data_IF_214300165224
#
_entry.id   IF_214300165224
#
_cell.length_a   1.000
_cell.length_b   1.000
_cell.length_c   1.000
_cell.angle_alpha   90.00
_cell.angle_beta   90.00
_cell.angle_gamma   90.00
#
_symmetry.space_group_name_H-M   'P 1'
#
loop_
_entity.id
_entity.type
_entity.pdbx_description
1 polymer ?
#
# COMPACT_ATOMS: atom_id res chain seq x y z
N UNK A 1 -12.23 -57.30 -15.69
CA UNK A 1 -11.43 -58.11 -16.66
C UNK A 1 -11.17 -57.05 -17.37
N UNK A 2 -9.71 -56.69 -17.71
CA UNK A 2 -9.02 -56.00 -18.71
C UNK A 2 -9.36 -54.45 -17.83
N UNK A 3 -8.03 -54.17 -17.20
CA UNK A 3 -7.65 -52.78 -17.31
C UNK A 3 -6.59 -52.65 -18.57
N UNK A 4 -6.59 -51.35 -19.02
CA UNK A 4 -5.61 -51.46 -20.33
C UNK A 4 -4.66 -49.97 -19.53
N UNK A 5 -3.24 -49.79 -19.26
CA UNK A 5 -2.07 -49.34 -19.46
C UNK A 5 -1.60 -49.23 -20.71
N UNK A 6 -1.60 -47.60 -20.70
CA UNK A 6 -0.67 -46.63 -21.73
C UNK A 6 0.46 -46.33 -21.01
N UNK A 7 1.71 -47.47 -21.88
CA UNK A 7 2.88 -47.13 -21.31
C UNK A 7 3.39 -46.07 -22.28
N UNK A 8 3.72 -44.69 -21.47
CA UNK A 8 4.60 -43.79 -22.30
C UNK A 8 6.04 -43.83 -22.44
N UNK A 9 6.66 -44.00 -23.54
CA UNK A 9 8.02 -43.85 -23.53
C UNK A 9 8.79 -42.63 -23.28
N UNK A 10 10.08 -42.78 -22.55
CA UNK A 10 10.64 -41.73 -22.71
C UNK A 10 11.73 -41.49 -23.38
N UNK A 11 12.08 -40.12 -23.85
CA UNK A 11 13.30 -39.67 -25.04
C UNK A 11 14.37 -39.20 -24.20
N UNK A 12 15.40 -40.04 -24.15
CA UNK A 12 16.87 -39.77 -23.84
C UNK A 12 17.52 -38.37 -24.12
N UNK A 13 18.21 -37.84 -22.84
CA UNK A 13 18.86 -36.66 -22.62
C UNK A 13 20.07 -37.31 -22.87
N UNK A 14 20.96 -36.52 -23.87
CA UNK A 14 22.25 -36.87 -23.81
C UNK A 14 23.16 -35.79 -23.04
N UNK A 15 23.69 -35.94 -21.97
CA UNK A 15 25.54 -35.35 -21.44
C UNK A 15 25.11 -33.99 -22.04
N UNK A 16 25.85 -33.09 -20.57
CA UNK A 16 26.64 -32.65 -19.86
C UNK A 16 27.33 -31.50 -20.35
N UNK A 17 27.81 -30.67 -19.79
CA UNK A 17 28.43 -30.03 -18.31
C UNK A 17 27.89 -28.73 -17.29
N UNK A 18 27.91 -29.13 -16.21
CA UNK A 18 28.14 -28.46 -14.55
C UNK A 18 29.50 -27.65 -14.84
N UNK A 19 29.56 -26.38 -14.49
CA UNK A 19 30.44 -25.20 -13.69
C UNK A 19 30.64 -24.15 -14.32
N UNK A 20 30.66 -23.33 -13.13
CA UNK A 20 31.39 -22.93 -12.16
C UNK A 20 30.49 -21.86 -11.25
N UNK A 21 30.31 -21.86 -10.01
CA UNK A 21 30.07 -21.04 -8.75
C UNK A 21 31.71 -20.71 -8.33
N UNK A 22 31.74 -19.45 -8.34
CA UNK A 22 32.73 -18.57 -7.40
C UNK A 22 33.58 -17.33 -8.07
N UNK A 23 33.31 -16.49 -7.81
CA UNK A 23 34.33 -15.43 -7.51
C UNK A 23 33.70 -13.59 -7.43
N UNK A 24 33.23 -13.41 -6.22
CA UNK A 24 33.12 -12.21 -6.42
C UNK A 24 33.16 -11.56 -4.74
N UNK A 25 34.52 -12.28 -4.31
CA UNK A 25 35.22 -11.55 -2.72
C UNK A 25 36.27 -11.60 -3.30
N UNK A 26 36.91 -9.70 -3.94
CA UNK A 26 38.19 -9.91 -2.94
C UNK A 26 38.29 -8.24 -3.48
N UNK A 27 38.79 -7.28 -2.45
CA UNK A 27 39.77 -6.49 -3.17
C UNK A 27 39.26 -4.75 -3.47
N UNK A 28 38.33 -4.45 -3.12
CA UNK A 28 39.05 -2.50 -3.24
C UNK A 28 39.87 -2.47 -2.07
N UNK A 29 40.86 -2.09 -1.89
CA UNK A 29 41.41 -1.49 -0.96
C UNK A 29 42.31 -0.03 -1.93
N UNK A 30 42.50 0.87 -1.75
CA UNK A 30 42.88 2.20 -1.94
C UNK A 30 44.39 2.22 -2.10
N UNK A 31 45.44 3.04 -2.86
CA UNK A 31 46.98 3.56 -2.27
C UNK A 31 46.45 5.03 -3.03
N UNK A 32 47.15 5.31 -2.12
CA UNK A 32 47.97 6.44 -1.13
C UNK A 32 49.38 7.00 -2.58
N UNK A 33 48.99 8.15 -2.49
CA UNK A 33 50.14 9.58 -3.20
C UNK A 33 51.74 8.57 -2.59
N UNK A 34 52.33 8.73 -3.50
CA UNK A 34 54.02 9.22 -3.41
C UNK A 34 54.79 8.82 -4.62
N UNK A 35 56.15 10.14 -4.99
CA UNK A 35 56.17 10.64 -6.36
C UNK A 35 57.36 9.61 -6.70
N UNK A 36 58.00 9.66 -7.95
CA UNK A 36 59.27 10.29 -8.12
C UNK A 36 59.21 9.83 -10.03
N UNK A 37 60.60 11.17 -10.28
CA UNK A 37 60.80 11.94 -11.73
C UNK A 37 61.70 10.99 -12.29
N UNK A 38 61.38 10.73 -13.90
CA UNK A 38 62.22 10.77 -15.01
C UNK A 38 61.76 10.40 -16.16
N UNK A 39 61.90 11.01 -16.78
CA UNK A 39 62.36 10.99 -18.48
C UNK A 39 61.31 11.12 -20.02
N UNK A 40 61.38 11.97 -20.78
CA UNK A 40 60.85 12.32 -21.62
C UNK A 40 62.10 11.71 -22.63
N UNK A 41 61.44 11.44 -24.27
CA UNK A 41 59.82 11.44 -24.97
C UNK A 41 60.28 10.33 -26.13
N UNK A 42 59.14 9.77 -26.71
CA UNK A 42 59.23 9.59 -27.82
C UNK A 42 57.74 9.23 -28.44
N UNK A 43 56.84 9.67 -29.78
CA UNK A 43 55.73 9.78 -29.82
C UNK A 43 55.67 8.49 -31.36
N UNK A 44 54.56 7.76 -31.18
CA UNK A 44 53.86 7.54 -32.65
C UNK A 44 52.44 7.36 -32.28
N UNK A 45 51.82 8.22 -33.41
CA UNK A 45 50.56 8.38 -33.65
C UNK A 45 48.87 6.81 -33.60
N UNK A 46 47.96 7.17 -33.72
CA UNK A 46 47.47 6.19 -33.85
C UNK A 46 45.72 6.86 -34.20
N UNK A 47 45.43 6.46 -35.23
CA UNK A 47 43.97 6.41 -36.43
C UNK A 47 43.07 7.28 -35.33
N UNK A 48 42.13 8.68 -35.50
CA UNK A 48 41.31 8.91 -35.78
C UNK A 48 39.89 8.40 -36.94
N UNK A 49 39.14 7.28 -36.68
CA UNK A 49 38.35 6.29 -37.64
C UNK A 49 37.70 5.40 -37.00
N UNK A 50 37.48 4.92 -35.87
CA UNK A 50 37.11 3.78 -35.45
C UNK A 50 35.20 4.26 -34.44
N UNK A 51 35.71 5.46 -33.77
CA UNK A 51 35.18 6.37 -32.98
C UNK A 51 33.01 6.23 -33.03
N UNK A 52 32.91 6.83 -33.77
CA UNK A 52 31.31 6.63 -34.97
C UNK A 52 30.55 5.77 -34.93
N UNK A 53 30.90 4.81 -34.94
CA UNK A 53 29.92 3.42 -35.87
C UNK A 53 29.74 2.61 -34.09
N UNK A 54 30.11 2.72 -33.42
CA UNK A 54 29.51 2.23 -32.01
C UNK A 54 28.47 3.16 -31.26
N UNK A 55 28.49 4.50 -31.55
CA UNK A 55 27.37 4.82 -30.37
C UNK A 55 26.19 4.90 -31.38
N UNK A 56 25.95 4.56 -32.34
CA UNK A 56 24.82 4.45 -33.51
C UNK A 56 24.24 3.31 -33.03
N UNK A 57 24.94 2.50 -33.08
CA UNK A 57 23.98 0.86 -32.33
C UNK A 57 23.29 0.79 -31.20
N UNK A 58 24.20 1.61 -30.37
CA UNK A 58 23.65 1.24 -28.93
C UNK A 58 22.83 2.01 -28.81
N UNK A 59 22.19 3.33 -29.65
CA UNK A 59 20.85 3.90 -29.53
C UNK A 59 19.33 3.10 -29.85
N UNK A 60 19.59 2.26 -31.39
CA UNK A 60 18.64 1.56 -31.35
C UNK A 60 18.16 0.43 -30.80
N UNK A 61 19.60 -0.20 -29.81
CA UNK A 61 18.98 -0.78 -29.11
C UNK A 61 18.02 -1.12 -27.91
N UNK A 62 18.49 0.33 -27.52
CA UNK A 62 17.74 1.10 -26.45
C UNK A 62 16.45 1.17 -26.46
N UNK A 63 16.04 1.61 -28.16
CA UNK A 63 14.78 2.06 -28.48
C UNK A 63 13.75 0.59 -28.41
N UNK A 64 14.85 -0.51 -29.39
CA UNK A 64 14.05 -1.37 -29.47
C UNK A 64 13.85 -2.40 -28.08
N UNK A 65 14.34 -2.09 -27.27
CA UNK A 65 13.94 -3.01 -25.72
C UNK A 65 13.19 -2.28 -25.33
N UNK A 66 13.06 -0.77 -25.21
CA UNK A 66 11.95 0.07 -24.36
C UNK A 66 10.72 -0.43 -25.09
N UNK A 67 10.70 -0.60 -26.39
CA UNK A 67 8.98 -0.98 -26.77
C UNK A 67 8.93 -2.60 -26.56
N UNK A 68 9.64 -3.33 -26.31
CA UNK A 68 9.43 -5.13 -25.86
C UNK A 68 9.46 -4.87 -24.55
N UNK A 69 9.57 -4.21 -23.62
CA UNK A 69 9.26 -4.11 -22.27
C UNK A 69 7.87 -3.49 -21.94
N UNK A 70 7.70 -2.12 -22.96
CA UNK A 70 6.39 -2.11 -22.62
C UNK A 70 5.46 -3.36 -23.71
N UNK A 71 5.79 -3.57 -24.73
CA UNK A 71 4.38 -4.49 -24.80
C UNK A 71 4.88 -6.28 -24.28
N UNK A 72 5.58 -6.18 -23.83
CA UNK A 72 5.46 -7.15 -22.63
C UNK A 72 4.59 -7.17 -21.71
N UNK A 73 4.83 -6.38 -21.18
CA UNK A 73 3.58 -5.60 -19.94
C UNK A 73 2.40 -6.26 -20.39
N UNK A 74 1.96 -5.61 -21.85
CA UNK A 74 0.78 -6.48 -22.53
C UNK A 74 0.30 -7.83 -22.45
N UNK A 75 1.01 -9.14 -22.34
CA UNK A 75 1.15 -10.21 -22.77
C UNK A 75 1.18 -10.84 -21.38
N UNK A 76 1.82 -10.75 -20.37
CA UNK A 76 1.78 -11.66 -19.42
C UNK A 76 0.63 -11.24 -18.15
N UNK A 77 -0.83 -11.14 -18.29
CA UNK A 77 -2.17 -10.91 -18.53
C UNK A 77 -2.58 -12.40 -17.69
N UNK A 78 -1.87 -13.63 -17.89
CA UNK A 78 -2.67 -14.62 -17.75
C UNK A 78 -2.34 -15.82 -16.29
N UNK A 79 -1.77 -15.58 -15.26
CA UNK A 79 -0.96 -16.39 -14.41
C UNK A 79 -1.54 -15.91 -13.22
N UNK A 80 -2.73 -15.21 -12.51
CA UNK A 80 -3.25 -15.12 -11.40
C UNK A 80 -4.62 -15.27 -11.09
N UNK A 81 -5.40 -15.33 -11.74
CA UNK A 81 -6.65 -16.07 -11.66
C UNK A 81 -6.90 -17.12 -13.05
N UNK A 82 -7.08 -17.94 -12.47
CA UNK A 82 -7.59 -19.10 -12.89
C UNK A 82 -9.39 -18.95 -13.52
N UNK A 83 -9.50 -18.18 -14.79
CA UNK A 83 -10.84 -17.79 -15.23
C UNK A 83 -11.08 -19.50 -15.65
N UNK A 84 -11.76 -20.38 -14.94
CA UNK A 84 -12.41 -21.51 -15.53
C UNK A 84 -14.06 -20.25 -16.33
N UNK A 85 -14.05 -20.40 -17.29
CA UNK A 85 -15.44 -20.36 -18.01
C UNK A 85 -15.77 -18.88 -17.53
N UNK A 86 -15.16 -18.03 -17.45
CA UNK A 86 -15.48 -16.55 -16.70
C UNK A 86 -16.31 -15.90 -15.51
N UNK A 87 -15.54 -17.36 -14.58
CA UNK A 87 -15.47 -16.95 -12.98
C UNK A 87 -14.39 -16.51 -12.73
N UNK A 88 -14.13 -15.87 -11.01
CA UNK A 88 -13.33 -15.91 -10.56
C UNK A 88 -13.10 -16.84 -9.24
N UNK A 89 -12.17 -17.96 -9.10
CA UNK A 89 -12.15 -18.87 -8.38
C UNK A 89 -11.25 -18.13 -7.11
N UNK A 90 -11.67 -18.25 -5.68
CA UNK A 90 -11.28 -17.85 -4.40
C UNK A 90 -10.73 -18.72 -3.92
N UNK A 91 -9.14 -18.93 -3.29
CA UNK A 91 -8.52 -19.67 -2.38
C UNK A 91 -8.67 -19.05 -1.19
N UNK A 92 -8.98 -19.90 0.03
CA UNK A 92 -8.45 -19.22 1.18
C UNK A 92 -6.85 -19.09 1.55
N UNK A 93 -6.68 -17.81 1.77
CA UNK A 93 -4.76 -17.91 1.97
C UNK A 93 -4.35 -16.82 3.06
N UNK A 94 -4.94 -17.20 4.32
CA UNK A 94 -4.46 -17.15 5.60
C UNK A 94 -3.30 -16.60 5.46
N UNK A 95 -2.36 -17.42 5.14
CA UNK A 95 -0.74 -16.97 5.46
C UNK A 95 -0.31 -15.63 4.84
N UNK A 96 -0.88 -15.28 3.79
CA UNK A 96 -0.37 -14.32 2.50
C UNK A 96 -1.07 -13.12 3.12
N UNK A 97 -2.49 -13.10 3.66
CA UNK A 97 -3.26 -12.30 4.20
C UNK A 97 -2.21 -11.77 5.64
N UNK A 98 -2.43 -12.52 6.97
CA UNK A 98 -1.46 -12.34 7.98
C UNK A 98 0.23 -11.18 7.50
N UNK A 99 0.43 -12.18 6.44
CA UNK A 99 2.42 -11.42 5.99
C UNK A 99 1.67 -10.00 5.57
N UNK A 100 0.89 -9.98 4.56
CA UNK A 100 0.34 -8.27 4.20
C UNK A 100 0.43 -7.38 5.19
N UNK A 101 -0.97 -8.22 6.41
CA UNK A 101 -1.34 -7.39 7.40
C UNK A 101 -0.18 -6.95 7.91
N UNK A 102 0.78 -7.68 8.41
CA UNK A 102 2.09 -7.75 9.04
C UNK A 102 2.82 -6.14 8.42
N UNK A 103 2.74 -6.47 7.28
CA UNK A 103 3.91 -4.85 6.44
C UNK A 103 2.49 -4.12 6.66
N UNK A 104 1.23 -3.78 6.79
CA UNK A 104 0.41 -2.31 6.89
C UNK A 104 0.65 -2.55 8.52
N UNK A 105 0.84 -3.37 9.36
CA UNK A 105 1.53 -2.85 10.80
C UNK A 105 2.40 -2.26 10.91
N UNK A 106 3.69 -2.72 10.10
CA UNK A 106 5.38 -1.87 10.05
C UNK A 106 4.88 -0.95 9.28
N UNK A 107 3.79 -0.42 8.65
CA UNK A 107 3.96 0.89 7.87
C UNK A 107 3.06 1.76 8.98
N UNK A 108 1.61 1.60 9.65
CA UNK A 108 1.25 2.01 10.64
C UNK A 108 2.09 2.24 11.74
N UNK A 109 3.22 1.19 12.36
CA UNK A 109 4.13 1.79 13.42
C UNK A 109 5.19 2.61 13.30
N UNK A 110 5.85 2.60 12.46
CA UNK A 110 6.83 3.74 11.66
C UNK A 110 6.32 5.14 11.42
N UNK A 111 5.09 5.41 10.67
CA UNK A 111 4.29 6.38 10.48
C UNK A 111 4.32 6.80 11.39
N UNK A 112 3.75 6.30 12.89
CA UNK A 112 3.61 6.90 14.03
C UNK A 112 4.41 7.20 14.80
N UNK A 113 5.22 6.32 15.02
CA UNK A 113 6.46 6.64 16.15
C UNK A 113 7.93 7.52 15.10
N UNK A 114 7.89 7.33 13.79
CA UNK A 114 8.37 8.79 13.15
C UNK A 114 7.51 10.19 13.04
N UNK A 115 6.54 10.17 12.85
CA UNK A 115 5.46 11.38 12.35
C UNK A 115 5.17 11.87 13.73
N UNK A 116 4.12 11.00 14.38
CA UNK A 116 3.41 11.12 15.94
C UNK A 116 1.84 10.75 14.97
N UNK A 117 2.16 11.03 13.76
CA UNK A 117 0.52 10.88 12.79
C UNK A 117 0.00 9.60 12.95
N UNK A 118 -1.33 9.34 13.14
CA UNK A 118 -2.27 8.29 12.85
C UNK A 118 -1.99 8.24 11.35
N UNK A 119 -2.25 6.99 10.41
CA UNK A 119 -2.38 6.33 9.61
C UNK A 119 -3.57 6.72 8.78
N UNK A 120 -4.11 7.24 8.12
CA UNK A 120 -5.07 7.28 7.42
C UNK A 120 -5.06 7.86 5.80
N UNK A 121 -5.54 6.81 5.55
CA UNK A 121 -5.96 7.01 3.31
C UNK A 121 -6.83 8.21 3.45
N UNK A 122 -8.30 7.63 3.98
CA UNK A 122 -9.07 8.92 3.39
C UNK A 122 -8.77 9.64 3.96
N UNK A 123 -8.13 10.32 5.63
CA UNK A 123 -7.97 11.51 6.05
C UNK A 123 -6.84 12.20 4.95
N UNK A 124 -5.72 11.67 4.17
CA UNK A 124 -4.46 12.41 3.86
C UNK A 124 -5.66 12.49 2.52
N UNK A 125 -6.11 11.75 1.73
CA UNK A 125 -7.19 12.26 0.74
C UNK A 125 -7.65 13.35 0.66
N UNK A 126 -9.33 13.42 1.75
CA UNK A 126 -9.93 14.19 2.25
C UNK A 126 -9.49 16.04 2.59
N UNK A 127 -8.12 15.91 3.26
CA UNK A 127 -7.47 17.20 3.40
C UNK A 127 -7.28 17.91 1.98
N UNK A 128 -7.03 16.73 0.93
CA UNK A 128 -6.41 17.75 -0.01
C UNK A 128 -7.28 17.95 -0.80
N UNK A 129 -8.98 17.30 -0.63
CA UNK A 129 -9.69 17.59 -1.20
C UNK A 129 -10.57 19.27 -0.85
N UNK A 130 -10.40 19.16 1.15
CA UNK A 130 -10.59 20.17 1.43
C UNK A 130 -9.85 21.52 1.38
N UNK A 131 -8.77 21.08 0.45
CA UNK A 131 -7.47 22.38 0.61
C UNK A 131 -6.34 22.75 1.75
N UNK A 132 -6.33 21.30 2.55
CA UNK A 132 -5.67 21.20 3.32
C UNK A 132 -4.37 20.44 2.68
N UNK A 133 -3.51 21.42 2.08
CA UNK A 133 -2.07 21.37 0.59
C UNK A 133 -0.85 20.78 1.96
N UNK A 134 -0.81 20.50 3.27
CA UNK A 134 0.09 19.77 3.67
C UNK A 134 1.04 18.42 3.21
N UNK A 135 2.30 19.27 2.68
CA UNK A 135 3.61 18.84 1.86
C UNK A 135 3.15 16.44 2.66
N UNK A 136 2.70 16.19 3.52
CA UNK A 136 3.18 14.93 4.25
C UNK A 136 1.75 13.68 3.46
N UNK A 137 1.20 14.72 3.30
CA UNK A 137 -0.27 14.33 2.59
C UNK A 137 0.31 14.03 1.13
N UNK A 138 0.83 14.93 0.30
CA UNK A 138 1.32 14.29 -0.90
C UNK A 138 2.38 13.36 -0.87
N UNK A 139 3.48 13.28 -0.10
CA UNK A 139 4.21 12.31 -0.17
C UNK A 139 4.16 11.27 0.61
N UNK A 140 2.96 10.99 1.41
CA UNK A 140 2.37 9.58 1.58
C UNK A 140 1.67 8.97 0.40
N UNK A 141 0.63 9.90 -0.52
CA UNK A 141 0.23 9.33 -1.33
C UNK A 141 1.14 8.74 -2.51
N UNK A 142 2.08 9.53 -2.80
CA UNK A 142 3.12 9.52 -4.03
C UNK A 142 3.84 8.23 -3.43
N UNK A 143 4.25 8.03 -2.38
CA UNK A 143 5.11 6.70 -1.45
C UNK A 143 4.06 5.41 -1.84
N UNK A 144 2.51 5.79 -1.91
CA UNK A 144 1.77 4.77 -2.03
C UNK A 144 1.83 4.42 -3.84
N UNK A 145 1.34 5.40 -4.51
CA UNK A 145 1.83 5.29 -5.87
C UNK A 145 2.93 4.84 -6.61
N UNK A 146 4.38 5.09 -5.75
CA UNK A 146 5.61 4.33 -6.44
C UNK A 146 5.41 2.46 -5.96
N UNK A 147 5.16 2.69 -4.69
CA UNK A 147 4.54 1.27 -4.09
C UNK A 147 3.87 0.59 -4.84
N UNK A 148 2.73 1.09 -5.24
CA UNK A 148 1.57 0.35 -6.27
C UNK A 148 2.56 0.01 -7.55
N UNK A 149 3.49 0.84 -8.36
CA UNK A 149 4.69 0.72 -9.28
C UNK A 149 5.39 -0.82 -8.91
N UNK A 150 6.04 -0.62 -8.28
CA UNK A 150 6.91 -1.55 -7.68
C UNK A 150 5.78 -2.97 -7.53
N UNK A 151 4.59 -2.95 -7.03
CA UNK A 151 3.93 -3.71 -6.92
C UNK A 151 3.47 -4.57 -8.07
N UNK A 152 3.00 -3.69 -8.81
CA UNK A 152 2.79 -4.11 -10.16
C UNK A 152 4.04 -5.28 -10.85
N UNK A 153 5.16 -4.42 -10.65
CA UNK A 153 6.43 -5.31 -11.28
C UNK A 153 7.02 -6.78 -10.49
N UNK A 154 6.65 -6.95 -9.08
CA UNK A 154 6.87 -7.52 -7.86
C UNK A 154 6.10 -8.85 -8.12
N UNK A 155 4.56 -8.54 -8.13
CA UNK A 155 3.65 -9.71 -8.43
C UNK A 155 2.78 -9.07 -9.26
N UNK A 156 3.07 -9.95 -10.69
CA UNK A 156 2.09 -10.51 -12.02
C UNK A 156 0.99 -10.59 -11.53
N UNK A 157 -0.16 -9.96 -11.47
CA UNK A 157 -1.50 -10.77 -10.89
C UNK A 157 -2.08 -9.83 -9.44
N UNK A 158 -1.52 -9.18 -9.01
CA UNK A 158 -1.78 -8.40 -7.65
C UNK A 158 -2.64 -7.73 -7.33
N UNK A 159 -3.39 -7.01 -9.24
CA UNK A 159 -4.07 -6.10 -9.49
C UNK A 159 -5.71 -7.51 -10.05
N UNK A 160 -6.86 -7.18 -9.37
CA UNK A 160 -7.70 -7.65 -10.02
C UNK A 160 -8.35 -6.46 -10.43
N UNK A 161 -9.17 -6.64 -12.25
CA UNK A 161 -9.79 -5.43 -12.64
C UNK A 161 -11.16 -5.93 -12.31
N UNK A 162 -12.16 -4.91 -12.43
CA UNK A 162 -13.86 -5.24 -12.33
C UNK A 162 -14.30 -5.76 -13.77
N UNK A 163 -15.29 -7.24 -13.87
CA UNK A 163 -15.39 -7.43 -15.25
C UNK A 163 -16.13 -6.26 -16.04
N UNK A 164 -16.48 -6.36 -17.43
CA UNK A 164 -16.83 -5.29 -18.10
C UNK A 164 -18.56 -5.91 -17.47
N UNK A 165 -18.84 -6.54 -17.67
CA UNK A 165 -20.25 -7.09 -16.94
C UNK A 165 -21.01 -5.83 -15.66
N UNK A 166 -19.49 -5.72 -14.78
CA UNK A 166 -20.29 -4.87 -13.82
C UNK A 166 -20.82 -3.29 -14.38
N UNK A 167 -21.73 -3.33 -13.55
CA UNK A 167 -21.62 -1.43 -14.21
C UNK A 167 -21.51 -0.31 -13.16
N UNK A 168 -20.74 0.27 -14.15
CA UNK A 168 -19.92 1.80 -13.94
C UNK A 168 -20.62 2.23 -12.91
N UNK A 169 -22.52 2.61 -12.93
CA UNK A 169 -22.99 3.42 -12.26
C UNK A 169 -23.04 2.46 -10.66
N UNK A 170 -22.16 1.33 -10.27
CA UNK A 170 -22.68 0.97 -9.14
C UNK A 170 -21.04 1.16 -8.09
N UNK A 171 -20.28 1.15 -9.94
CA UNK A 171 -19.05 1.33 -8.97
C UNK A 171 -18.69 2.76 -8.47
N UNK A 172 -19.35 3.82 -9.10
CA UNK A 172 -19.57 5.08 -8.75
C UNK A 172 -20.39 5.56 -7.31
N UNK A 173 -21.64 4.84 -7.94
CA UNK A 173 -22.51 5.00 -6.37
C UNK A 173 -21.40 4.35 -5.01
N UNK A 174 -20.95 3.38 -5.49
CA UNK A 174 -20.31 2.72 -3.97
C UNK A 174 -19.05 3.39 -3.86
N UNK A 175 -18.06 4.52 -4.54
CA UNK A 175 -17.30 5.66 -4.61
C UNK A 175 -17.92 6.52 -3.50
N UNK A 176 -18.93 7.26 -4.25
CA UNK A 176 -19.58 8.29 -3.24
C UNK A 176 -20.13 8.22 -2.18
N UNK A 177 -20.94 7.04 -1.94
CA UNK A 177 -21.14 6.53 -0.53
C UNK A 177 -19.80 6.23 0.50
N UNK A 178 -19.16 5.66 -0.19
CA UNK A 178 -17.82 5.52 0.52
C UNK A 178 -17.04 6.96 0.42
N UNK A 179 -16.78 7.39 -0.08
CA UNK A 179 -16.35 9.19 0.06
C UNK A 179 -16.73 9.93 0.92
N UNK A 180 -18.21 10.17 0.76
CA UNK A 180 -19.21 11.14 1.82
C UNK A 180 -18.86 10.14 3.35
N UNK A 181 -19.21 8.47 3.38
CA UNK A 181 -19.15 7.89 5.13
C UNK A 181 -18.31 8.33 5.30
N UNK A 182 -16.92 8.29 4.78
CA UNK A 182 -15.46 8.17 5.20
C UNK A 182 -15.38 10.09 5.92
N UNK A 183 -15.57 10.62 5.03
CA UNK A 183 -15.81 11.80 5.66
C UNK A 183 -16.55 12.85 6.71
N UNK A 184 -17.78 11.82 6.44
CA UNK A 184 -18.54 12.28 7.40
C UNK A 184 -18.22 11.34 9.09
N UNK A 185 -18.26 10.23 9.04
CA UNK A 185 -17.16 9.37 10.40
C UNK A 185 -16.21 9.95 10.35
N UNK A 186 -15.28 10.87 9.94
CA UNK A 186 -13.30 11.18 9.78
C UNK A 186 -13.02 9.75 10.04
N UNK A 187 -13.10 9.02 9.51
CA UNK A 187 -12.54 7.54 9.01
C UNK A 187 -12.32 6.76 8.31
N UNK A 188 -11.69 5.71 8.02
CA UNK A 188 -12.04 4.56 7.48
C UNK A 188 -10.97 3.20 7.64
N UNK A 189 -11.14 2.11 6.96
CA UNK A 189 -10.74 1.10 7.52
C UNK A 189 -9.01 0.51 8.08
N UNK A 190 -8.34 1.41 7.51
CA UNK A 190 -6.88 1.67 8.11
C UNK A 190 -7.05 2.63 9.16
N UNK A 191 -7.54 3.93 9.35
CA UNK A 191 -7.41 5.01 10.61
C UNK A 191 -8.47 4.35 11.70
N UNK A 192 -9.57 3.69 11.17
CA UNK A 192 -10.72 3.08 12.68
C UNK A 192 -10.07 1.62 12.63
N UNK A 193 -10.04 0.97 11.27
CA UNK A 193 -10.01 -0.14 11.76
C UNK A 193 -8.79 -0.30 12.49
N UNK A 194 -8.03 -0.44 12.07
CA UNK A 194 -6.09 -0.37 12.41
C UNK A 194 -6.04 0.26 13.25
N UNK A 195 -5.82 1.39 12.82
CA UNK A 195 -5.26 2.24 14.53
C UNK A 195 -6.19 2.41 14.96
N UNK A 196 -7.24 2.50 15.10
CA UNK A 196 -8.57 2.56 16.16
C UNK A 196 -8.47 1.42 17.19
N UNK A 197 -8.64 0.21 16.19
CA UNK A 197 -8.65 -0.91 17.36
C UNK A 197 -7.30 -1.07 18.11
N UNK A 198 -5.93 -1.01 17.39
CA UNK A 198 -4.99 -0.94 17.89
C UNK A 198 -4.86 -0.07 19.14
N UNK A 199 -5.48 1.22 19.40
CA UNK A 199 -5.36 2.12 20.50
C UNK A 199 -6.83 2.26 21.77
N UNK A 200 -7.28 0.74 21.19
CA UNK A 200 -8.49 0.10 21.82
C UNK A 200 -9.47 1.05 22.05
N UNK A 201 -9.87 1.70 20.87
CA UNK A 201 -10.98 2.70 21.49
C UNK A 201 -12.46 2.70 20.93
N UNK A 202 -13.09 2.92 22.01
CA UNK A 202 -14.77 2.43 21.97
C UNK A 202 -15.37 3.48 20.86
N UNK A 203 -14.98 4.13 20.67
CA UNK A 203 -15.59 5.03 19.34
C UNK A 203 -14.80 3.84 17.93
N UNK A 204 -13.89 3.96 17.83
CA UNK A 204 -13.41 3.48 16.83
C UNK A 204 -14.23 1.62 16.69
N UNK A 205 -14.11 0.69 17.40
CA UNK A 205 -14.78 -0.22 17.28
C UNK A 205 -16.41 -0.22 17.01
N UNK A 206 -16.99 0.81 17.53
CA UNK A 206 -18.23 1.27 17.02
C UNK A 206 -18.44 1.23 15.67
N UNK A 207 -17.72 2.07 15.01
CA UNK A 207 -17.45 2.61 13.81
C UNK A 207 -17.19 0.91 12.64
N UNK A 208 -16.00 0.89 13.47
CA UNK A 208 -16.00 -0.56 13.06
C UNK A 208 -16.79 -2.13 12.69
N UNK A 209 -17.56 -1.97 13.78
CA UNK A 209 -18.71 -3.42 13.65
C UNK A 209 -19.81 -2.24 13.01
N UNK A 210 -19.94 -0.41 13.00
CA UNK A 210 -21.24 -0.42 11.83
C UNK A 210 -20.95 -1.02 10.62
N UNK A 211 -19.67 -0.20 9.80
CA UNK A 211 -19.42 -0.05 8.25
C UNK A 211 -19.12 -1.71 8.10
N UNK A 212 -18.66 -2.20 8.96
CA UNK A 212 -18.61 -4.07 8.46
C UNK A 212 -20.09 -4.72 8.74
N UNK A 213 -20.84 -4.21 9.64
CA UNK A 213 -22.23 -5.12 9.67
C UNK A 213 -22.69 -4.10 7.87
N UNK A 214 -22.39 -2.93 8.08
CA UNK A 214 -23.25 -2.41 6.77
C UNK A 214 -22.96 -2.69 5.45
N UNK A 215 -21.67 -2.98 5.31
CA UNK A 215 -20.84 -3.93 4.24
C UNK A 215 -21.14 -4.95 4.14
N UNK A 216 -21.38 -6.18 4.94
CA UNK A 216 -21.66 -7.35 4.93
C UNK A 216 -23.32 -7.59 4.37
N UNK A 217 -24.20 -6.92 4.95
CA UNK A 217 -25.67 -6.36 4.45
C UNK A 217 -25.94 -6.18 3.45
N UNK A 218 -25.16 -5.39 2.91
CA UNK A 218 -25.55 -4.71 1.40
C UNK A 218 -24.88 -5.96 0.26
N UNK A 219 -23.05 -6.29 0.66
CA UNK A 219 -22.78 -6.97 -0.15
C UNK A 219 -23.65 -8.23 -0.35
N UNK A 220 -24.41 -8.82 0.62
CA UNK A 220 -25.33 -9.59 0.61
C UNK A 220 -26.58 -9.76 -0.49
N UNK A 221 -27.13 -8.54 -0.02
CA UNK A 221 -28.45 -7.75 -0.40
C UNK A 221 -27.98 -7.79 -2.24
N UNK A 222 -27.02 -7.32 -2.30
CA UNK A 222 -26.74 -6.93 -3.58
C UNK A 222 -26.16 -7.89 -4.99
N UNK A 223 -25.72 -9.31 -4.12
CA UNK A 223 -25.36 -9.40 -4.76
C UNK A 223 -23.78 -9.62 -5.12
N UNK A 224 -22.99 -8.87 -4.67
CA UNK A 224 -21.89 -8.14 -4.93
C UNK A 224 -20.79 -9.38 -5.83
N UNK A 225 -20.34 -10.52 -4.60
CA UNK A 225 -19.69 -11.93 -5.01
C UNK A 225 -20.44 -12.06 -6.20
N UNK A 226 -21.57 -12.32 -6.84
CA UNK A 226 -22.33 -12.66 -8.26
C UNK A 226 -21.71 -11.60 -9.39
N UNK A 227 -21.96 -10.55 -8.90
CA UNK A 227 -22.06 -9.33 -10.14
C UNK A 227 -20.20 -9.19 -10.67
N UNK A 228 -19.47 -9.70 -9.59
CA UNK A 228 -17.99 -9.20 -9.72
C UNK A 228 -17.31 -10.76 -10.72
N UNK A 229 -18.38 -11.91 -10.58
CA UNK A 229 -17.47 -13.15 -11.35
C UNK A 229 -17.37 -13.91 -10.07
N UNK A 230 -17.63 -13.97 -8.81
CA UNK A 230 -17.04 -14.98 -8.01
C UNK A 230 -17.43 -16.35 -8.20
N UNK A 231 -17.00 -17.70 -8.50
CA UNK A 231 -17.88 -18.50 -8.66
C UNK A 231 -17.81 -19.27 -7.05
N UNK A 232 -18.58 -20.20 -6.27
CA UNK A 232 -18.52 -21.06 -5.70
C UNK A 232 -17.49 -22.22 -5.91
N UNK A 233 -16.61 -22.45 -5.53
CA UNK A 233 -15.61 -24.27 -5.28
C UNK A 233 -14.60 -23.78 -4.45
N UNK A 234 -13.98 -24.82 -4.50
CA UNK A 234 -13.67 -25.73 -2.72
C UNK A 234 -13.06 -24.64 -2.20
N UNK A 235 -12.50 -25.04 -0.78
CA UNK A 235 -11.82 -24.02 0.09
C UNK A 235 -10.44 -24.79 -0.08
N UNK A 236 -10.17 -24.60 -1.10
CA UNK A 236 -8.25 -24.90 -0.96
C UNK A 236 -7.85 -24.00 -0.41
N UNK A 237 -7.27 -24.87 0.33
CA UNK A 237 -5.90 -23.33 1.61
C UNK A 237 -4.75 -23.75 0.27
N UNK A 238 -4.68 -22.55 0.21
CA UNK A 238 -3.66 -21.59 -0.59
C UNK A 238 -2.52 -21.55 0.12
N UNK A 239 -1.22 -21.85 0.32
CA UNK A 239 -0.20 -21.66 0.74
C UNK A 239 0.86 -20.41 0.18
N UNK A 240 1.25 -19.47 0.65
CA UNK A 240 2.11 -18.55 0.33
C UNK A 240 2.77 -19.10 -0.75
N UNK A 241 3.20 -18.66 -2.38
CA UNK A 241 4.04 -19.03 -3.05
C UNK A 241 5.48 -18.38 -2.35
N UNK A 242 6.64 -19.04 -3.13
CA UNK A 242 8.44 -18.27 -2.23
C UNK A 242 8.19 -16.94 -2.80
N UNK A 243 7.43 -16.80 -3.86
CA UNK A 243 8.02 -15.21 -4.15
C UNK A 243 7.36 -14.35 -3.18
N UNK A 244 6.13 -14.49 -2.64
CA UNK A 244 5.29 -13.98 -1.97
C UNK A 244 5.93 -14.26 -0.68
N UNK A 245 6.07 -14.85 -0.08
CA UNK A 245 6.68 -15.19 1.41
C UNK A 245 8.11 -14.64 1.24
N UNK A 246 9.18 -14.54 0.45
CA UNK A 246 10.62 -13.79 0.23
C UNK A 246 10.11 -12.46 0.20
N UNK A 247 9.48 -11.67 -0.84
CA UNK A 247 8.80 -10.64 -0.73
C UNK A 247 8.32 -9.83 0.41
N UNK A 248 7.45 -10.73 1.06
CA UNK A 248 6.98 -10.19 2.63
C UNK A 248 8.04 -10.03 3.47
N UNK A 249 9.32 -10.88 3.55
CA UNK A 249 10.11 -10.93 4.70
C UNK A 249 11.33 -9.56 3.99
N UNK A 250 11.72 -9.68 2.79
CA UNK A 250 12.12 -8.46 2.36
C UNK A 250 11.63 -7.18 2.83
N UNK A 251 10.53 -7.05 2.12
CA UNK A 251 9.58 -5.75 2.46
C UNK A 251 9.43 -5.56 4.18
N UNK A 252 9.84 -6.41 5.15
CA UNK A 252 9.10 -6.44 6.47
C UNK A 252 11.05 -5.94 7.01
N UNK A 253 11.56 -7.07 6.84
CA UNK A 253 12.85 -5.90 6.86
C UNK A 253 13.84 -4.86 6.48
N UNK A 254 13.40 -4.56 5.34
CA UNK A 254 13.87 -3.32 4.43
C UNK A 254 12.88 -2.69 4.96
N UNK A 255 11.57 -2.22 5.26
CA UNK A 255 10.85 -1.50 6.03
C UNK A 255 11.42 -0.98 7.50
N UNK A 256 11.67 -2.21 8.25
CA UNK A 256 12.00 -1.70 9.53
C UNK A 256 13.54 -1.35 9.59
N UNK A 257 14.32 -2.01 8.89
CA UNK A 257 15.87 -1.13 8.69
C UNK A 257 15.57 0.66 8.17
N UNK A 258 14.72 0.78 7.50
CA UNK A 258 14.76 1.94 6.83
C UNK A 258 14.47 3.11 7.79
N UNK A 259 13.18 2.44 8.40
CA UNK A 259 12.91 2.98 9.67
C UNK A 259 14.13 3.61 10.95
N UNK A 260 14.12 2.63 11.24
CA UNK A 260 15.52 2.55 12.29
C UNK A 260 16.82 3.33 11.24
N UNK A 261 16.86 3.45 10.56
CA UNK A 261 18.28 4.01 9.70
C UNK A 261 17.53 5.61 9.70
N UNK A 262 16.32 6.00 9.61
CA UNK A 262 16.02 7.24 9.71
C UNK A 262 15.67 7.88 11.14
N UNK A 263 15.37 7.32 12.07
CA UNK A 263 15.65 7.24 13.35
C UNK A 263 17.48 7.54 14.11
N UNK A 264 18.23 6.97 13.26
CA UNK A 264 19.80 7.16 13.86
C UNK A 264 19.96 8.07 12.71
N UNK A 265 19.89 8.52 11.90
CA UNK A 265 20.49 10.14 11.03
C UNK A 265 19.89 10.90 11.62
N UNK A 266 18.30 11.22 12.78
CA UNK A 266 17.94 12.15 13.47
C UNK A 266 18.84 12.04 14.83
N UNK A 267 19.28 11.30 15.53
CA UNK A 267 20.00 11.12 16.71
C UNK A 267 21.38 11.48 16.25
N UNK A 268 21.92 11.46 15.57
CA UNK A 268 23.11 11.72 15.04
C UNK A 268 23.19 13.25 14.59
N UNK A 269 22.36 13.69 14.09
CA UNK A 269 22.65 14.93 14.08
C UNK A 269 22.14 15.76 15.10
N UNK A 270 21.18 15.38 16.18
CA UNK A 270 20.83 15.98 17.26
C UNK A 270 22.19 15.45 18.71
N UNK A 271 22.62 14.48 17.79
CA UNK A 271 24.30 14.99 18.92
C UNK A 271 25.83 15.90 18.65
N UNK A 272 25.73 16.48 17.44
CA UNK A 272 26.44 17.11 17.12
C UNK A 272 26.14 18.19 17.47
N UNK A 273 24.72 18.78 18.05
CA UNK A 273 24.79 19.96 18.63
C UNK A 273 24.86 20.32 20.38
N UNK A 274 25.68 19.14 20.57
CA UNK A 274 26.06 19.58 22.26
C UNK A 274 26.34 20.76 22.82
N UNK A 275 27.33 21.79 22.07
CA UNK A 275 27.23 23.21 22.09
C UNK A 275 26.13 24.11 21.68
N UNK A 276 25.08 24.31 22.64
CA UNK A 276 23.94 25.31 21.85
C UNK A 276 23.44 25.52 20.37
N UNK A 277 23.14 25.40 19.99
CA UNK A 277 22.71 25.72 18.56
C UNK A 277 22.64 27.08 18.44
N UNK A 278 23.48 27.20 17.53
CA UNK A 278 23.40 29.05 16.53
C UNK A 278 21.30 28.88 15.55
N UNK A 279 21.52 30.37 15.71
CA UNK A 279 20.52 30.26 15.00
C UNK A 279 20.15 29.52 13.24
N UNK A 280 21.53 29.49 12.51
CA UNK A 280 22.01 29.10 11.45
C UNK A 280 21.93 27.26 11.90
N UNK A 281 21.99 26.73 12.74
CA UNK A 281 22.16 25.68 13.28
C UNK A 281 20.71 25.11 13.04
N UNK A 282 20.23 25.88 14.19
CA UNK A 282 18.61 25.43 14.26
C UNK A 282 17.40 25.64 13.05
N UNK A 283 17.54 26.43 12.24
CA UNK A 283 17.24 26.46 10.69
C UNK A 283 17.60 24.86 9.79
N UNK A 284 19.03 24.80 9.84
CA UNK A 284 19.11 23.79 9.34
C UNK A 284 18.69 22.02 10.11
N UNK A 285 18.54 22.22 11.05
CA UNK A 285 17.98 21.01 12.18
C UNK A 285 16.85 21.29 11.35
N UNK A 286 16.15 22.08 11.29
CA UNK A 286 14.36 22.28 11.52
C UNK A 286 14.17 21.49 9.97
N UNK A 287 15.01 22.12 8.77
CA UNK A 287 15.10 21.67 7.40
C UNK A 287 15.01 20.32 7.38
N UNK A 288 15.96 19.77 7.94
CA UNK A 288 16.67 18.63 7.44
C UNK A 288 15.35 17.24 8.85
N UNK A 289 14.89 17.86 9.61
CA UNK A 289 13.59 17.14 10.24
C UNK A 289 12.61 16.72 9.43
N UNK A 290 12.02 18.18 8.75
CA UNK A 290 11.41 18.04 7.78
C UNK A 290 11.19 17.37 6.51
N UNK A 291 12.52 17.18 6.27
CA UNK A 291 12.90 16.02 5.18
C UNK A 291 12.97 14.62 5.30
N UNK A 292 13.24 14.64 6.97
CA UNK A 292 13.32 12.93 6.82
C UNK A 292 11.73 12.74 7.33
N UNK A 293 11.04 13.72 8.13
CA UNK A 293 9.10 13.50 8.09
C UNK A 293 8.47 13.12 6.73
N UNK A 294 8.92 13.49 5.87
CA UNK A 294 8.58 13.62 4.34
C UNK A 294 9.06 12.07 3.72
N UNK A 295 10.09 11.56 4.29
CA UNK A 295 11.25 10.73 3.73
C UNK A 295 9.89 9.54 4.05
N UNK A 296 9.56 9.85 5.61
CA UNK A 296 8.99 8.40 6.47
C UNK A 296 7.59 8.56 5.96
N UNK A 297 7.02 9.36 5.49
CA UNK A 297 5.68 9.32 4.96
C UNK A 297 5.69 9.00 3.82
N UNK A 298 6.58 8.85 2.93
CA UNK A 298 6.46 8.15 1.39
C UNK A 298 7.03 7.01 1.67
N UNK A 299 7.82 6.31 2.41
CA UNK A 299 8.12 5.51 2.97
C UNK A 299 6.87 4.36 3.31
N UNK A 300 6.00 4.97 4.97
CA UNK A 300 5.00 4.19 4.93
C UNK A 300 4.15 4.06 3.98
N UNK A 301 3.62 5.25 3.66
CA UNK A 301 3.06 4.95 1.69
C UNK A 301 3.30 4.11 1.05
N UNK A 302 4.61 3.95 0.97
CA UNK A 302 5.39 2.75 -0.33
C UNK A 302 4.99 1.15 0.47
N UNK A 303 5.73 0.76 1.83
CA UNK A 303 5.44 -0.32 2.64
C UNK A 303 3.59 -0.76 2.26
N UNK A 304 3.03 0.19 2.63
CA UNK A 304 1.45 -0.17 2.81
C UNK A 304 0.76 -0.78 1.58
N UNK A 305 1.35 0.15 0.76
CA UNK A 305 0.97 -0.58 -0.82
C UNK A 305 1.47 -1.74 -1.20
N UNK A 306 2.81 -2.38 -0.99
CA UNK A 306 2.87 -3.73 -1.04
C UNK A 306 1.91 -4.51 0.26
N UNK A 307 2.01 -4.29 1.04
CA UNK A 307 1.53 -4.70 2.04
C UNK A 307 -0.53 -5.20 1.92
N UNK A 308 -1.21 -3.75 0.77
CA UNK A 308 -2.02 -3.90 0.73
C UNK A 308 -2.47 -5.23 -0.76
N UNK A 309 -1.30 -5.63 -1.78
CA UNK A 309 -1.29 -6.15 -2.85
C UNK A 309 -0.76 -7.77 -2.07
N UNK A 310 -0.11 -7.78 -1.32
CA UNK A 310 0.00 -8.95 -0.73
C UNK A 310 -0.62 -9.47 0.32
N UNK A 311 -1.45 -8.89 1.03
CA UNK A 311 -2.61 -9.08 1.62
C UNK A 311 -3.90 -9.68 0.24
N UNK A 312 -3.73 -9.43 -0.64
CA UNK A 312 -4.36 -9.50 -1.61
C UNK A 312 -5.94 -8.56 -1.51
N UNK A 313 -5.98 -7.36 -0.92
CA UNK A 313 -6.58 -6.83 -0.87
C UNK A 313 -7.18 -5.60 -1.68
N UNK A 314 -5.81 -5.71 -2.65
CA UNK A 314 -6.26 -5.48 -4.19
C UNK A 314 -7.13 -5.79 -5.41
N UNK A 315 -7.60 -7.10 -4.94
CA UNK A 315 -8.37 -8.12 -5.81
C UNK A 315 -9.95 -7.70 -5.02
N UNK A 316 -11.00 -6.89 -5.61
CA UNK A 316 -12.12 -6.92 -5.69
C UNK A 316 -13.50 -7.96 -5.37
N UNK A 317 -12.70 -9.15 -5.71
CA UNK A 317 -13.34 -10.53 -5.61
C UNK A 317 -13.06 -10.88 -4.09
N UNK A 318 -11.84 -10.76 -4.14
CA UNK A 318 -11.40 -11.28 -1.94
C UNK A 318 -12.12 -10.24 -1.23
N UNK A 319 -12.22 -9.25 -1.47
CA UNK A 319 -13.22 -8.62 -0.28
C UNK A 319 -14.67 -8.78 -0.28
N UNK A 320 -15.14 -9.11 -1.57
CA UNK A 320 -16.19 -9.30 -1.97
C UNK A 320 -16.83 -10.23 -1.51
N UNK A 321 -16.07 -11.50 -1.67
CA UNK A 321 -15.85 -12.99 -1.04
C UNK A 321 -16.27 -12.69 0.52
N UNK A 322 -15.16 -12.14 1.30
CA UNK A 322 -15.56 -11.98 2.45
C UNK A 322 -17.03 -11.32 3.08
N UNK A 323 -17.21 -10.04 2.58
CA UNK A 323 -18.66 -9.54 2.72
C UNK A 323 -19.80 -10.33 2.70
N UNK A 324 -19.84 -11.06 1.36
CA UNK A 324 -21.45 -11.58 1.25
C UNK A 324 -21.63 -12.62 2.14
N UNK A 325 -21.92 -12.52 3.03
CA UNK A 325 -21.91 -13.93 4.13
C UNK A 325 -23.19 -14.46 3.54
N UNK A 326 -23.18 -15.99 3.82
CA UNK A 326 -23.65 -17.18 4.10
C UNK A 326 -23.77 -17.73 2.74
N UNK A 327 -23.08 -17.42 1.42
CA UNK A 327 -22.38 -18.26 0.17
C UNK A 327 -21.36 -19.15 -0.06
N UNK A 328 -21.21 -20.21 -0.46
CA UNK A 328 -20.32 -21.20 -0.68
C UNK A 328 -19.10 -20.78 -1.13
N UNK A 329 -18.88 -19.16 -1.66
CA UNK A 329 -17.91 -18.42 -2.18
C UNK A 329 -17.18 -17.55 -0.97
N UNK A 330 -17.54 -17.85 -0.05
CA UNK A 330 -16.88 -17.14 1.24
C UNK A 330 -16.07 -17.14 1.29
N UNK A 331 -14.96 -16.25 1.59
CA UNK A 331 -13.37 -16.61 2.19
C UNK A 331 -13.32 -15.32 3.26
N UNK A 332 -12.40 -16.28 4.29
CA UNK A 332 -12.14 -16.07 6.01
C UNK A 332 -10.96 -15.28 5.77
N UNK A 333 -10.28 -15.12 4.73
CA UNK A 333 -8.88 -14.53 4.72
C UNK A 333 -9.02 -12.80 5.30
N UNK A 334 -9.90 -12.00 5.19
CA UNK A 334 -9.42 -10.61 5.73
C UNK A 334 -9.43 -10.41 7.16
N UNK A 335 -10.19 -10.94 8.36
CA UNK A 335 -9.85 -10.99 9.12
C UNK A 335 -8.09 -11.00 9.59
N UNK A 336 -7.73 -12.71 8.65
CA UNK A 336 -5.87 -12.54 8.94
C UNK A 336 -5.60 -11.52 8.54
N UNK A 337 -5.91 -10.48 7.76
CA UNK A 337 -5.08 -9.05 7.49
C UNK A 337 -5.24 -8.61 8.49
N UNK A 338 -6.41 -8.03 8.76
CA UNK A 338 -6.75 -7.34 9.84
C UNK A 338 -5.92 -7.59 11.11
N UNK A 339 -6.07 -8.49 11.79
CA UNK A 339 -5.52 -9.16 13.03
C UNK A 339 -4.29 -8.99 12.68
N UNK A 340 -3.18 -9.71 11.43
CA UNK A 340 -1.31 -9.06 11.43
C UNK A 340 -1.36 -7.79 11.78
N UNK A 341 -2.09 -7.17 11.14
CA UNK A 341 -2.10 -5.30 11.21
C UNK A 341 -2.32 -4.82 12.48
N UNK A 342 -3.51 -5.13 13.37
CA UNK A 342 -3.74 -4.67 14.36
C UNK A 342 -2.38 -4.49 15.46
N UNK A 343 -1.95 -6.13 15.48
CA UNK A 343 -1.26 -6.86 16.37
C UNK A 343 0.08 -6.00 16.30
N UNK A 344 0.60 -5.93 14.63
CA UNK A 344 2.00 -5.00 14.82
C UNK A 344 1.34 -3.48 15.41
N UNK A 345 0.36 -2.66 15.10
CA UNK A 345 0.14 -1.63 15.28
C UNK A 345 -0.15 -1.52 16.88
N UNK A 346 -1.04 -2.59 17.16
CA UNK A 346 -1.18 -2.20 18.90
C UNK A 346 0.61 -1.94 19.99
N UNK A 347 1.43 -2.99 19.48
CA UNK A 347 2.37 -2.87 19.93
C UNK A 347 3.07 -1.44 20.14
N UNK A 348 2.93 -0.98 18.49
CA UNK A 348 3.38 0.33 18.90
C UNK A 348 2.69 1.63 19.98
N UNK A 349 1.25 1.71 19.18
CA UNK A 349 0.28 2.56 19.90
C UNK A 349 0.22 2.26 21.50
N UNK A 350 0.25 0.83 21.98
CA UNK A 350 0.10 1.04 23.39
C UNK A 350 1.95 0.85 24.07
N UNK A 351 3.13 0.71 23.24
CA UNK A 351 3.97 1.02 23.46
C UNK A 351 4.41 2.79 24.17
N UNK A 352 3.48 3.70 23.15
CA UNK A 352 3.72 4.59 23.13
C UNK A 352 2.57 5.24 24.37
N UNK A 353 1.33 5.37 24.21
CA UNK A 353 0.32 4.89 25.20
C UNK A 353 0.33 4.71 26.86
N UNK A 354 0.24 3.25 26.72
CA UNK A 354 0.71 2.52 28.09
C UNK A 354 1.86 2.56 28.59
N UNK A 355 2.33 2.47 27.83
CA UNK A 355 4.15 2.18 28.10
C UNK A 355 4.67 3.29 28.55
N UNK A 356 4.76 4.45 27.90
CA UNK A 356 5.38 5.42 27.58
C UNK A 356 6.78 5.43 26.90
N UNK A 357 6.89 4.49 26.02
CA UNK A 357 8.44 3.89 25.70
C UNK A 357 8.85 5.61 24.77
N UNK A 358 8.05 6.35 24.40
CA UNK A 358 8.72 7.32 23.72
C UNK A 358 7.78 8.52 23.81
N UNK A 359 8.04 9.26 24.47
CA UNK A 359 7.53 10.96 25.20
C UNK A 359 7.01 11.74 23.56
N UNK A 360 7.93 12.24 22.62
CA UNK A 360 7.64 12.40 21.50
C UNK A 360 7.99 11.89 20.37
N UNK A 361 7.61 12.12 19.27
CA UNK A 361 7.61 11.33 17.91
C UNK A 361 9.12 11.57 17.67
N UNK A 362 9.46 11.02 16.42
CA UNK A 362 10.76 11.08 16.29
C UNK A 362 11.72 12.35 15.65
N UNK A 363 10.39 13.20 14.94
CA UNK A 363 10.76 14.10 14.00
C UNK A 363 9.85 15.74 14.19
N UNK A 364 8.92 15.12 14.94
CA UNK A 364 7.89 16.20 15.44
C UNK A 364 7.98 16.40 16.25
N UNK A 365 7.27 17.61 17.41
CA UNK A 365 7.43 17.85 18.99
C UNK A 365 6.24 16.81 19.51
N UNK A 366 5.35 16.49 19.01
CA UNK A 366 3.95 15.69 19.81
C UNK A 366 3.54 14.57 19.00
N UNK A 367 2.84 13.67 19.56
CA UNK A 367 1.62 12.84 19.25
C UNK A 367 0.53 13.59 18.93
N UNK A 368 -0.30 13.27 17.52
CA UNK A 368 -1.40 14.20 16.82
C UNK A 368 -2.58 12.57 16.83
N UNK A 369 -2.43 12.16 18.30
CA UNK A 369 -3.30 11.11 18.48
C UNK A 369 -5.23 11.60 18.72
N UNK A 370 -5.88 11.06 18.23
CA UNK A 370 -7.60 11.36 18.44
C UNK A 370 -7.85 10.70 19.63
N UNK A 371 -8.20 11.76 20.61
CA UNK A 371 -8.72 11.23 22.02
C UNK A 371 -9.63 10.90 22.56
N UNK A 372 -11.17 11.37 21.52
CA UNK A 372 -12.36 11.17 21.31
C UNK A 372 -12.92 9.78 21.33
N UNK A 373 -13.67 9.97 22.23
CA UNK A 373 -14.20 8.20 22.85
C UNK A 373 -15.97 8.71 22.53
N UNK A 374 -16.28 9.60 22.12
CA UNK A 374 -17.76 9.95 21.80
C UNK A 374 -18.31 8.96 20.28
N UNK A 375 -19.32 8.27 20.61
CA UNK A 375 -20.04 7.68 20.17
C UNK A 375 -21.34 8.41 19.68
N UNK A 376 -21.24 9.60 18.47
CA UNK A 376 -22.52 10.17 17.67
C UNK A 376 -23.53 9.19 16.55
N UNK A 377 -24.63 9.95 16.18
CA UNK A 377 -25.15 9.69 15.42
C UNK A 377 -24.54 10.09 14.35
N UNK A 378 -23.19 10.64 14.15
CA UNK A 378 -23.04 11.18 12.71
C UNK A 378 -21.58 10.21 12.23
N UNK A 379 -20.95 9.43 12.93
CA UNK A 379 -19.85 8.32 12.81
C UNK A 379 -20.89 7.17 12.85
N UNK A 380 -21.87 6.70 13.27
CA UNK A 380 -22.62 5.73 12.80
C UNK A 380 -23.23 5.49 11.60
N UNK A 381 -24.06 7.13 10.71
CA UNK A 381 -24.34 7.07 9.88
C UNK A 381 -22.77 7.32 8.89
N UNK A 382 -21.84 7.90 9.07
CA UNK A 382 -20.75 7.80 8.72
C UNK A 382 -20.21 6.48 8.17
N UNK A 383 -20.46 5.38 9.25
CA UNK A 383 -20.03 3.89 9.52
C UNK A 383 -20.99 3.08 8.40
N UNK A 384 -22.06 3.66 8.37
CA UNK A 384 -23.34 2.90 7.77
C UNK A 384 -23.19 2.90 6.27
N UNK A 385 -22.90 4.60 5.62
CA UNK A 385 -22.50 4.66 4.17
C UNK A 385 -21.35 4.23 4.32
N UNK A 386 -20.28 4.47 4.91
CA UNK A 386 -18.76 3.51 4.14
C UNK A 386 -19.23 2.09 4.23
N UNK A 387 -19.82 1.34 5.13
CA UNK A 387 -20.10 -0.04 4.98
C UNK A 387 -20.99 -0.04 3.69
N UNK A 388 -22.05 0.12 3.23
CA UNK A 388 -22.72 0.41 2.12
C UNK A 388 -21.92 0.28 1.00
N UNK A 389 -21.42 1.65 0.66
CA UNK A 389 -20.57 1.84 -0.69
C UNK A 389 -19.33 0.27 -0.85
N UNK A 390 -18.65 0.26 0.05
CA UNK A 390 -17.70 -0.93 0.43
C UNK A 390 -18.22 -2.25 -0.14
N UNK A 391 -19.56 -3.10 0.69
CA UNK A 391 -19.99 -3.94 0.35
C UNK A 391 -21.00 -4.23 -1.07
N UNK A 392 -21.63 -2.74 -1.65
CA UNK A 392 -21.58 -2.77 -3.53
C UNK A 392 -20.64 -3.12 -4.58
N UNK A 393 -19.67 -2.98 -4.36
CA UNK A 393 -18.50 -3.17 -5.00
C UNK A 393 -16.93 -3.60 -4.59
N UNK A 394 -17.12 -4.30 -3.08
CA UNK A 394 -15.92 -4.67 -2.90
C UNK A 394 -14.44 -3.89 -3.03
N UNK A 395 -14.63 -2.97 -3.12
CA UNK A 395 -13.58 -2.07 -3.15
C UNK A 395 -13.70 -0.70 -1.93
N UNK A 396 -12.17 -0.86 -1.24
CA UNK A 396 -11.91 -0.20 -0.42
C UNK A 396 -10.92 1.00 -1.01
N UNK A 397 -11.07 2.32 0.11
CA UNK A 397 -10.55 3.66 -0.75
C UNK A 397 -9.04 3.24 -0.58
N UNK A 398 -8.38 2.72 -0.32
CA UNK A 398 -7.09 1.71 -0.08
C UNK A 398 -6.18 1.12 -1.81
N UNK A 399 -6.76 0.05 -1.07
CA UNK A 399 -6.86 -0.94 -2.47
C UNK A 399 -7.25 -0.24 -3.97
N UNK A 400 -8.29 0.87 -4.00
CA UNK A 400 -8.34 1.49 -4.97
C UNK A 400 -7.27 2.64 -5.39
N UNK A 401 -7.33 3.23 -4.64
CA UNK A 401 -5.78 4.47 -4.92
C UNK A 401 -4.77 3.78 -5.38
N UNK A 402 -4.43 2.60 -5.10
CA UNK A 402 -3.09 1.76 -5.83
C UNK A 402 -3.52 0.71 -6.99
N UNK A 403 -4.91 0.82 -7.18
CA UNK A 403 -4.98 0.50 -8.41
C UNK A 403 -5.39 0.80 -9.41
N UNK A 404 -5.33 2.38 -9.23
CA UNK A 404 -5.64 3.31 -10.02
C UNK A 404 -4.89 3.37 -11.35
N UNK A 405 -3.27 2.96 -10.67
CA UNK A 405 -2.50 3.04 -12.19
C UNK A 405 -2.68 2.07 -12.99
N UNK A 406 -4.11 0.81 -12.43
CA UNK A 406 -4.45 0.04 -13.94
C UNK A 406 -5.01 0.74 -15.12
N UNK A 407 -5.62 2.12 -14.61
CA UNK A 407 -6.42 2.80 -15.87
C UNK A 407 -7.79 2.28 -15.91
N UNK A 408 -8.05 1.40 -14.74
CA UNK A 408 -9.56 0.81 -15.26
C UNK A 408 -10.68 1.52 -14.50
N UNK A 409 -11.37 1.58 -15.98
CA UNK A 409 -12.66 2.86 -15.42
C UNK A 409 -13.62 2.17 -14.52
N UNK A 410 -14.08 1.31 -13.78
CA UNK A 410 -14.41 1.42 -12.61
C UNK A 410 -14.09 1.74 -11.47
N UNK A 411 -12.45 1.33 -11.34
CA UNK A 411 -11.81 2.16 -10.57
C UNK A 411 -11.22 3.31 -10.29
N UNK A 412 -11.36 4.24 -11.88
CA UNK A 412 -11.08 5.44 -11.90
C UNK A 412 -12.77 6.46 -11.70
N UNK A 413 -13.81 5.59 -11.89
CA UNK A 413 -15.47 6.24 -11.45
C UNK A 413 -15.41 5.94 -9.91
N UNK A 414 -14.88 5.00 -9.45
CA UNK A 414 -15.26 4.87 -8.20
C UNK A 414 -14.48 5.37 -7.64
N UNK A 415 -13.49 6.01 -7.61
CA UNK A 415 -12.47 7.05 -7.23
C UNK A 415 -12.71 8.64 -7.46
N UNK A 416 -13.33 8.93 -8.91
CA UNK A 416 -13.55 10.25 -8.78
C UNK A 416 -15.01 10.38 -8.10
N UNK A 417 -16.09 9.70 -7.77
CA UNK A 417 -17.11 9.30 -7.15
C UNK A 417 -16.86 9.31 -5.68
N UNK A 418 -15.91 9.02 -4.99
CA UNK A 418 -15.38 8.80 -4.00
C UNK A 418 -14.86 10.49 -3.32
N UNK A 419 -13.68 10.98 -4.50
CA UNK A 419 -13.43 12.24 -4.45
C UNK A 419 -14.60 12.93 -4.08
N UNK A 420 -15.67 12.82 -5.22
CA UNK A 420 -16.77 14.10 -5.34
C UNK A 420 -18.03 14.06 -3.98
N UNK A 421 -18.13 12.43 -3.05
CA UNK A 421 -18.36 12.32 -1.98
C UNK A 421 -17.47 13.14 -0.74
N UNK A 422 -16.09 12.60 -0.80
CA UNK A 422 -16.05 13.50 0.47
C UNK A 422 -15.54 15.21 0.26
N UNK A 423 -16.05 15.68 -1.18
CA UNK A 423 -15.80 17.03 -1.36
C UNK A 423 -17.34 17.55 -0.46
N UNK A 424 -18.24 17.14 -1.16
CA UNK A 424 -19.51 17.32 -0.98
C UNK A 424 -20.15 17.52 0.87
N UNK A 425 -19.44 16.36 1.48
CA UNK A 425 -19.73 16.73 2.64
C UNK A 425 -19.19 17.13 3.34
N UNK A 426 -17.59 18.04 2.93
CA UNK A 426 -17.25 18.93 3.17
C UNK A 426 -17.66 20.06 3.45
N UNK A 427 -18.46 20.53 2.06
CA UNK A 427 -19.14 21.42 1.86
C UNK A 427 -20.78 21.54 2.72
N UNK A 428 -21.24 20.48 2.71
CA UNK A 428 -22.12 20.39 3.66
C UNK A 428 -21.71 20.61 5.24
N UNK A 429 -20.60 20.24 5.67
CA UNK A 429 -20.02 20.92 7.44
C UNK A 429 -20.14 22.59 7.02
N UNK A 430 -19.10 22.66 5.66
CA UNK A 430 -18.88 24.36 6.07
C UNK A 430 -20.23 25.17 5.83
N UNK A 431 -21.48 24.73 5.33
CA UNK A 431 -22.79 25.63 5.41
C UNK A 431 -23.14 25.65 6.87
N UNK A 432 -23.19 23.89 7.69
CA UNK A 432 -23.71 23.95 8.79
C UNK A 432 -23.15 25.03 9.78
N UNK A 433 -21.55 24.66 9.75
CA UNK A 433 -21.07 25.83 10.99
C UNK A 433 -21.08 27.48 10.79
N UNK A 434 -21.78 27.93 9.18
CA UNK A 434 -22.53 28.95 8.90
C UNK A 434 -23.79 30.13 9.50
N UNK A 435 -24.63 28.45 9.78
CA UNK A 435 -25.70 29.21 10.27
C UNK A 435 -25.65 29.93 11.82
N UNK A 436 -25.72 31.39 12.18
CA UNK A 436 -25.44 31.80 12.63
C UNK A 436 -26.32 31.72 14.21
N UNK A 437 -25.52 31.42 15.18
CA UNK A 437 -26.32 31.28 16.38
C UNK A 437 -27.17 32.89 16.40
N UNK A 438 -28.62 31.99 16.75
CA UNK A 438 -30.03 32.44 16.55
C UNK A 438 -30.23 31.73 17.97
N UNK A 439 -29.71 31.68 19.38
CA UNK A 439 -30.67 32.72 19.74
C UNK A 439 -29.74 33.77 20.94
N UNK A 440 -29.52 34.55 20.89
CA UNK A 440 -29.32 35.67 22.33
C UNK A 440 -29.76 35.85 23.27
N UNK A 441 -29.49 36.11 24.68
CA UNK A 441 -29.60 36.89 25.14
C UNK A 441 -31.03 37.07 25.11
N UNK A 442 -32.18 36.84 26.53
CA UNK A 442 -33.29 37.69 27.10
C UNK A 442 -33.34 37.43 28.44
#
# INVERSE_FOLDING_TARGET
>A
MAMTLARVTSPKFRGAPITVISDFILHLRSPSHTRDCHRTPHGLGINLHQANLSVYSRSQKRMVTTRAAVHAATAVSAAASATAGGYTLLSFTPLTAVLGGLLLGIATAGKLLSTGRVLGISGAVKGLVTGDLAAWRFTFLLGMGLGSVALAGLLPGAFEVLPQSFPIWRAALAGLLVGFGSALGNGCTSGHGICGSARLSPRSFAYTATFMGAGMLTATLTGSAAAIGVAPLPAALAMPTAVEAQLAVTVAAGGVAAFAALAAAQRLSSRADAAGPSRAEQQQQQQQSAGLELGAEALAGFIFALGLGLSGMTRPSKVAGFLTLGVPSWDASLPFVMGGAVVVAMIAFQGVMRFRIMQKPLFCPRFQIPSSNLIDARLLAGGVLFGAGWGLAGMCPGPALVAALTGDPHVLAYLGAMVAGMWAQGRLEAMGQQSPAKTASS
#
